data_IF_089940997089
#
_entry.id   IF_089940997089
#
_cell.length_a   1.000
_cell.length_b   1.000
_cell.length_c   1.000
_cell.angle_alpha   90.00
_cell.angle_beta   90.00
_cell.angle_gamma   90.00
#
_symmetry.space_group_name_H-M   'P 1'
#
loop_
_entity.id
_entity.type
_entity.pdbx_description
1 polymer ?
#
# COMPACT_ATOMS: atom_id res chain seq x y z
N UNK A 1 -10.43 11.20 17.21
CA UNK A 1 -11.08 10.12 16.39
C UNK A 1 -9.56 9.79 15.37
N UNK A 2 -9.27 10.59 14.80
CA UNK A 2 -8.27 10.28 13.81
C UNK A 2 -6.87 9.60 14.96
N UNK A 3 -6.53 9.93 16.20
CA UNK A 3 -5.60 9.74 17.36
C UNK A 3 -5.91 8.33 17.82
N UNK A 4 -7.30 7.69 17.80
CA UNK A 4 -7.71 6.45 18.63
C UNK A 4 -7.40 5.30 17.14
N UNK A 5 -7.83 5.54 16.23
CA UNK A 5 -7.48 4.71 15.33
C UNK A 5 -5.69 4.04 14.33
N UNK A 6 -5.37 5.81 14.65
CA UNK A 6 -3.64 5.46 14.60
C UNK A 6 -2.93 4.79 16.19
N UNK A 7 -3.85 5.31 17.00
CA UNK A 7 -3.19 5.18 18.60
C UNK A 7 -3.40 2.64 18.09
N UNK A 8 -3.96 1.95 18.37
CA UNK A 8 -4.12 0.70 18.11
C UNK A 8 -3.15 0.28 17.11
N UNK A 9 -3.13 0.66 16.14
CA UNK A 9 -2.49 0.12 14.92
C UNK A 9 -0.60 0.78 15.27
N UNK A 10 -0.26 1.52 15.81
CA UNK A 10 0.65 2.40 16.36
C UNK A 10 1.58 1.55 17.71
N UNK A 11 0.24 1.54 18.53
CA UNK A 11 0.31 0.60 19.57
C UNK A 11 0.90 -0.34 19.24
N UNK A 12 0.06 -1.67 18.69
CA UNK A 12 0.90 -2.79 18.04
C UNK A 12 2.10 -2.76 17.36
N UNK A 13 2.73 -1.77 16.73
CA UNK A 13 4.39 -1.61 16.58
C UNK A 13 4.96 -0.89 17.37
N UNK A 14 4.80 0.02 18.59
CA UNK A 14 5.70 0.57 19.24
C UNK A 14 5.24 -0.01 20.88
N UNK A 15 4.80 -1.46 20.64
CA UNK A 15 4.96 -2.43 22.58
C UNK A 15 6.13 -3.04 22.14
N UNK A 16 6.69 -3.87 20.86
CA UNK A 16 7.92 -4.29 20.89
C UNK A 16 9.37 -2.90 21.26
N UNK A 17 9.15 -1.70 21.14
CA UNK A 17 10.09 -0.86 21.24
C UNK A 17 10.17 -0.19 22.65
N UNK A 18 9.32 -0.27 23.25
CA UNK A 18 8.73 0.00 24.57
C UNK A 18 9.44 -1.43 25.42
N UNK A 19 9.22 -2.62 25.21
CA UNK A 19 10.22 -3.49 25.72
C UNK A 19 11.10 -4.01 25.58
N UNK A 20 12.02 -3.40 24.22
CA UNK A 20 13.05 -3.61 23.91
C UNK A 20 14.67 -2.35 24.18
N UNK A 21 14.33 -1.18 24.25
CA UNK A 21 15.20 -0.15 24.81
C UNK A 21 14.54 1.23 24.99
N UNK A 22 14.05 1.03 26.34
CA UNK A 22 13.20 2.45 26.13
C UNK A 22 13.94 3.64 26.45
N UNK A 23 14.28 3.61 25.42
CA UNK A 23 15.27 5.24 26.13
C UNK A 23 14.61 6.85 25.23
N UNK A 24 14.67 8.22 25.84
CA UNK A 24 13.97 9.68 25.87
C UNK A 24 13.93 9.88 24.24
N UNK A 25 15.17 9.61 23.73
CA UNK A 25 15.29 9.32 21.94
C UNK A 25 14.29 8.80 21.28
N UNK A 26 14.37 7.45 21.30
CA UNK A 26 13.50 6.57 20.85
C UNK A 26 12.18 7.07 21.14
N UNK A 27 11.22 7.26 22.07
CA UNK A 27 10.11 8.05 22.28
C UNK A 27 9.97 9.18 21.71
N UNK A 28 10.94 10.13 21.56
CA UNK A 28 10.59 11.73 20.61
C UNK A 28 10.58 11.41 19.33
N UNK A 29 11.49 10.02 19.33
CA UNK A 29 11.28 9.94 17.35
C UNK A 29 10.11 9.20 16.73
N UNK A 30 9.60 8.47 18.18
CA UNK A 30 8.44 8.02 17.31
C UNK A 30 7.25 8.27 18.03
N UNK A 31 6.89 9.53 18.83
CA UNK A 31 6.06 10.66 19.22
C UNK A 31 6.28 11.66 17.93
N UNK A 32 7.23 11.74 17.54
CA UNK A 32 7.26 12.67 16.24
C UNK A 32 6.52 12.04 14.61
N UNK A 33 6.86 10.84 14.58
CA UNK A 33 6.36 9.93 13.67
C UNK A 33 5.12 9.82 13.58
N UNK A 34 4.50 9.52 14.88
CA UNK A 34 3.05 9.40 14.96
C UNK A 34 2.10 10.27 14.90
N UNK A 35 2.73 11.54 15.30
CA UNK A 35 1.61 13.10 14.62
C UNK A 35 1.62 13.14 13.02
N UNK A 36 3.28 12.75 12.66
CA UNK A 36 3.14 12.63 11.07
C UNK A 36 2.60 11.87 10.09
N UNK A 37 2.49 10.55 10.94
CA UNK A 37 1.45 9.40 10.28
C UNK A 37 -0.31 9.79 10.64
N UNK A 38 -0.48 10.23 11.85
CA UNK A 38 -2.22 10.61 12.20
C UNK A 38 -2.65 11.73 10.43
N UNK A 39 -1.87 12.38 10.73
CA UNK A 39 -2.04 13.87 10.19
C UNK A 39 -1.95 13.45 8.67
N UNK A 40 -1.15 12.92 8.09
CA UNK A 40 -1.38 11.66 6.83
C UNK A 40 -2.10 11.07 6.53
N UNK A 41 -2.59 10.23 7.37
CA UNK A 41 -3.92 9.36 7.07
C UNK A 41 -5.25 10.12 7.03
N UNK A 42 -5.37 10.70 8.20
CA UNK A 42 -6.42 12.03 7.96
C UNK A 42 -6.69 12.78 6.44
N UNK A 43 -5.48 13.39 6.01
CA UNK A 43 -5.12 13.97 4.50
C UNK A 43 -5.36 12.61 3.62
N UNK A 44 -5.02 11.46 3.64
CA UNK A 44 -5.40 10.25 2.43
C UNK A 44 -6.57 9.89 2.83
N UNK A 45 -7.73 10.12 3.73
CA UNK A 45 -8.96 9.65 4.06
C UNK A 45 -10.14 10.99 3.35
N UNK A 46 -9.38 11.99 3.63
CA UNK A 46 -10.11 13.20 2.75
C UNK A 46 -9.66 13.02 1.16
N UNK A 47 -8.36 12.89 0.96
CA UNK A 47 -8.08 12.87 -0.69
C UNK A 47 -7.93 12.12 -1.80
N UNK A 48 -8.04 11.13 -1.04
CA UNK A 48 -8.72 9.75 -1.56
C UNK A 48 -9.93 9.37 -2.24
N UNK A 49 -11.42 9.95 -1.48
CA UNK A 49 -12.60 9.62 -2.52
C UNK A 49 -12.38 11.22 -3.62
N UNK A 50 -11.66 12.46 -3.42
CA UNK A 50 -11.70 13.10 -3.95
C UNK A 50 -10.94 12.78 -5.28
N UNK A 51 -9.76 12.45 -5.36
CA UNK A 51 -9.27 11.97 -6.49
C UNK A 51 -9.70 10.45 -6.92
N UNK A 52 -10.39 9.84 -6.34
CA UNK A 52 -11.10 8.57 -7.53
C UNK A 52 -12.08 9.60 -8.23
N UNK A 53 -12.59 10.09 -6.99
CA UNK A 53 -13.95 10.97 -7.93
C UNK A 53 -14.02 11.88 -9.18
N UNK A 54 -12.23 12.94 -9.18
CA UNK A 54 -11.98 13.23 -10.28
C UNK A 54 -11.17 12.46 -11.10
N UNK A 55 -10.67 11.19 -11.06
CA UNK A 55 -10.34 10.43 -11.97
C UNK A 55 -12.02 9.79 -12.70
N UNK A 56 -12.77 9.42 -11.92
CA UNK A 56 -14.38 8.97 -12.96
C UNK A 56 -14.62 10.11 -13.86
N UNK A 57 -14.41 11.30 -13.15
CA UNK A 57 -15.08 12.34 -14.40
C UNK A 57 -14.24 12.58 -15.05
N UNK A 58 -13.02 13.36 -14.83
CA UNK A 58 -12.14 13.86 -15.59
C UNK A 58 -11.06 12.88 -16.51
N UNK A 59 -10.34 11.78 -16.18
CA UNK A 59 -9.63 10.76 -16.89
C UNK A 59 -10.08 10.58 -18.62
N UNK A 60 -9.09 10.15 -18.98
CA UNK A 60 -9.57 10.02 -20.63
C UNK A 60 -9.80 8.22 -20.64
N UNK A 61 -10.20 7.58 -19.97
CA UNK A 61 -10.51 5.87 -19.48
C UNK A 61 -11.58 5.63 -20.11
N UNK A 62 -11.90 4.36 -20.66
CA UNK A 62 -13.44 4.06 -21.61
C UNK A 62 -14.16 3.94 -20.00
N UNK A 63 -15.38 3.86 -21.05
CA UNK A 63 -16.60 3.75 -20.15
C UNK A 63 -16.15 3.02 -18.90
N UNK A 64 -16.22 1.29 -19.31
CA UNK A 64 -16.60 0.45 -18.20
C UNK A 64 -15.09 0.85 -17.32
N UNK A 65 -14.31 1.58 -17.01
CA UNK A 65 -13.13 2.13 -16.20
C UNK A 65 -13.60 3.13 -15.95
N UNK A 66 -14.33 3.60 -16.08
CA UNK A 66 -15.21 4.96 -15.62
C UNK A 66 -16.18 4.39 -14.42
N UNK A 67 -16.89 3.26 -14.81
CA UNK A 67 -18.14 2.94 -14.33
C UNK A 67 -17.56 1.97 -13.02
N UNK A 68 -16.53 1.58 -12.80
CA UNK A 68 -15.87 0.35 -11.82
C UNK A 68 -15.26 1.65 -10.61
N UNK A 69 -14.29 2.65 -11.55
CA UNK A 69 -14.23 3.81 -10.88
C UNK A 69 -14.97 4.56 -9.86
N UNK A 70 -16.35 4.62 -10.50
CA UNK A 70 -17.58 5.10 -9.86
C UNK A 70 -18.19 4.30 -8.91
N UNK A 71 -18.23 2.89 -9.37
CA UNK A 71 -18.54 1.53 -8.14
C UNK A 71 -17.42 1.36 -7.37
N UNK A 72 -16.05 1.92 -7.12
CA UNK A 72 -15.60 1.57 -6.21
C UNK A 72 -15.91 2.74 -5.10
N UNK A 73 -15.84 4.21 -5.61
CA UNK A 73 -15.94 5.48 -4.92
C UNK A 73 -17.29 5.27 -3.98
N UNK A 74 -18.29 4.65 -4.97
CA UNK A 74 -19.86 4.38 -4.42
C UNK A 74 -19.83 3.43 -3.00
N UNK A 75 -18.98 2.61 -3.26
CA UNK A 75 -19.43 1.29 -2.31
C UNK A 75 -18.69 1.69 -0.89
N UNK A 76 -16.91 2.54 -1.21
CA UNK A 76 -16.67 2.81 -0.05
C UNK A 76 -16.83 4.08 0.82
N UNK A 77 -17.52 5.10 0.30
CA UNK A 77 -18.81 5.96 0.90
C UNK A 77 -19.94 5.25 1.72
N UNK A 78 -20.54 4.20 0.83
CA UNK A 78 -21.35 3.67 1.47
C UNK A 78 -21.39 2.96 2.97
N UNK A 79 -20.39 2.08 2.37
CA UNK A 79 -19.83 1.39 3.53
C UNK A 79 -18.87 2.68 4.94
N UNK A 80 -18.47 3.64 4.45
CA UNK A 80 -17.89 4.87 5.34
C UNK A 80 -19.40 5.23 6.25
N UNK A 81 -20.36 5.89 5.05
CA UNK A 81 -21.49 6.31 5.90
C UNK A 81 -22.61 5.14 6.69
N UNK A 82 -22.31 3.79 6.94
CA UNK A 82 -22.49 3.15 7.54
C UNK A 82 -22.02 2.97 8.78
N UNK A 83 -20.71 2.86 8.97
CA UNK A 83 -20.04 2.93 9.47
C UNK A 83 -20.21 4.13 10.85
N UNK A 84 -20.49 5.61 10.14
CA UNK A 84 -20.67 6.64 10.37
C UNK A 84 -21.88 6.36 11.53
N UNK A 85 -23.10 6.08 10.69
CA UNK A 85 -24.27 5.82 11.40
C UNK A 85 -24.87 4.70 12.25
N UNK A 86 -23.61 3.64 13.00
CA UNK A 86 -23.92 2.91 13.46
C UNK A 86 -23.00 3.26 15.09
N UNK A 87 -22.23 4.26 14.65
CA UNK A 87 -21.19 4.51 15.95
C UNK A 87 -20.03 4.58 15.40
N UNK A 88 -18.77 5.34 15.89
CA UNK A 88 -17.75 5.41 15.22
C UNK A 88 -16.65 4.37 16.00
N UNK A 89 -17.72 4.36 17.80
CA UNK A 89 -16.79 2.99 18.80
C UNK A 89 -17.51 1.63 18.45
N UNK A 90 -18.15 1.62 17.67
CA UNK A 90 -18.84 0.22 16.71
C UNK A 90 -18.01 -0.39 16.24
N UNK A 91 -16.93 -1.31 17.19
CA UNK A 91 -15.62 -1.93 16.48
C UNK A 91 -16.44 -3.15 16.17
N UNK A 92 -17.72 -3.33 16.23
CA UNK A 92 -18.54 -5.02 16.28
C UNK A 92 -19.05 -4.60 14.78
N UNK A 93 -19.08 -4.00 13.99
CA UNK A 93 -20.03 -3.70 12.66
C UNK A 93 -18.49 -3.96 11.67
N UNK A 94 -18.94 -5.41 11.40
CA UNK A 94 -18.52 -6.04 10.05
C UNK A 94 -19.40 -5.88 8.58
N UNK A 95 -18.91 -5.23 7.69
CA UNK A 95 -19.92 -5.77 6.65
C UNK A 95 -20.39 -7.27 6.44
N UNK A 96 -21.44 -7.54 6.04
CA UNK A 96 -21.51 -9.17 5.41
C UNK A 96 -20.92 -9.38 4.55
N UNK A 97 -20.18 -10.46 4.95
CA UNK A 97 -19.35 -11.31 4.08
C UNK A 97 -19.45 -10.75 2.45
N UNK A 98 -20.47 -11.27 2.09
CA UNK A 98 -20.91 -10.84 0.66
C UNK A 98 -20.76 -9.87 -0.04
N UNK A 99 -20.81 -8.74 0.63
CA UNK A 99 -20.87 -7.54 0.36
C UNK A 99 -18.88 -6.89 0.48
N UNK A 100 -18.58 -7.55 1.37
CA UNK A 100 -16.99 -7.81 1.26
C UNK A 100 -16.35 -7.57 -0.24
N UNK A 101 -16.77 -9.65 -0.32
CA UNK A 101 -16.22 -9.93 -1.68
C UNK A 101 -16.54 -9.79 -2.49
N UNK A 102 -18.04 -9.09 -3.12
CA UNK A 102 -18.12 -7.71 -4.13
C UNK A 102 -17.32 -6.56 -3.62
N UNK A 103 -16.96 -6.06 -2.98
CA UNK A 103 -15.95 -5.38 -3.51
C UNK A 103 -15.24 -5.06 -3.04
N UNK A 104 -14.29 -6.01 -2.27
CA UNK A 104 -12.68 -6.82 -3.23
C UNK A 104 -12.73 -7.33 -4.87
N UNK A 105 -13.52 -7.73 -5.10
CA UNK A 105 -13.76 -8.36 -6.36
C UNK A 105 -13.52 -6.80 -7.02
N UNK A 106 -14.70 -5.80 -7.18
CA UNK A 106 -15.05 -4.58 -7.94
C UNK A 106 -13.33 -3.95 -7.75
N UNK A 107 -13.06 -3.98 -7.05
CA UNK A 107 -11.48 -2.83 -6.28
C UNK A 107 -10.47 -3.32 -7.01
N UNK A 108 -9.91 -5.01 -7.20
CA UNK A 108 -9.07 -5.66 -8.16
C UNK A 108 -9.57 -5.35 -9.72
N UNK A 109 -10.70 -5.40 -9.77
CA UNK A 109 -11.45 -5.03 -11.10
C UNK A 109 -11.04 -3.79 -12.05
N UNK A 110 -11.25 -3.38 -11.08
CA UNK A 110 -11.17 -1.60 -11.48
C UNK A 110 -9.73 -1.83 -11.63
N UNK A 111 -8.96 -2.14 -10.48
CA UNK A 111 -7.16 -2.02 -11.39
C UNK A 111 -6.97 -2.56 -12.21
N UNK A 112 -6.89 -4.04 -12.76
CA UNK A 112 -7.10 -4.73 -13.50
C UNK A 112 -7.25 -4.04 -14.91
N UNK A 113 -8.72 -3.74 -15.21
CA UNK A 113 -9.48 -2.75 -16.39
C UNK A 113 -8.68 -1.32 -16.49
N UNK A 114 -8.46 -1.05 -15.73
CA UNK A 114 -7.58 0.88 -15.72
C UNK A 114 -6.42 0.91 -16.56
N UNK A 115 -5.91 -0.37 -16.12
CA UNK A 115 -3.90 -0.66 -16.37
C UNK A 115 -4.09 -1.49 -17.47
N UNK A 116 -4.95 -2.47 -17.88
CA UNK A 116 -4.68 -2.77 -19.30
C UNK A 116 -5.46 -1.75 -20.24
N UNK A 117 -6.34 -1.19 -20.38
CA UNK A 117 -6.65 0.16 -20.92
C UNK A 117 -5.92 1.13 -21.05
N UNK A 118 -4.81 1.69 -19.90
CA UNK A 118 -3.65 2.71 -20.13
C UNK A 118 -2.44 1.72 -21.26
N UNK A 119 -2.61 0.38 -21.31
CA UNK A 119 -1.08 0.11 -21.27
C UNK A 119 -0.11 0.13 -20.31
N UNK A 120 -0.26 0.16 -19.22
CA UNK A 120 1.08 0.19 -18.06
C UNK A 120 1.07 -0.61 -17.28
N UNK A 121 1.31 -2.68 -18.21
CA UNK A 121 1.37 -3.14 -17.26
C UNK A 121 2.23 -3.59 -16.31
N UNK A 122 3.38 -2.24 -16.39
CA UNK A 122 4.11 -2.22 -14.58
C UNK A 122 3.26 -2.42 -13.38
N UNK A 123 2.23 -1.43 -13.72
CA UNK A 123 1.58 -1.24 -12.31
C UNK A 123 0.75 -2.44 -12.30
N UNK A 124 0.60 -3.50 -12.72
CA UNK A 124 -0.34 -5.18 -12.42
C UNK A 124 0.74 -5.57 -11.82
N UNK A 125 2.31 -5.66 -12.03
CA UNK A 125 3.22 -6.26 -11.50
C UNK A 125 3.37 -5.32 -9.69
N UNK A 126 3.11 -4.21 -9.69
CA UNK A 126 3.17 -3.46 -8.43
C UNK A 126 1.94 -3.87 -7.63
N UNK A 127 1.19 -4.21 -8.12
CA UNK A 127 -0.46 -4.31 -8.02
C UNK A 127 -0.40 -6.20 -6.77
N UNK A 128 0.73 -7.21 -7.17
CA UNK A 128 0.87 -8.42 -7.38
C UNK A 128 0.39 -8.36 -5.20
N UNK A 129 1.48 -7.45 -5.04
CA UNK A 129 1.27 -7.78 -3.10
C UNK A 129 0.38 -7.43 -2.27
N UNK A 130 -0.84 -6.23 -3.24
CA UNK A 130 -2.17 -6.05 -2.89
C UNK A 130 -3.10 -7.32 -3.37
N UNK A 131 -2.86 -7.66 -4.25
CA UNK A 131 -3.89 -8.91 -4.79
C UNK A 131 -3.68 -10.30 -4.19
N UNK A 132 -2.10 -10.61 -3.18
CA UNK A 132 -1.79 -11.39 -2.31
C UNK A 132 -2.91 -11.26 -0.69
N UNK A 133 -2.34 -9.57 -0.68
CA UNK A 133 -3.28 -9.14 0.53
C UNK A 133 -4.69 -8.84 0.32
N UNK A 134 -5.44 -9.01 -0.67
CA UNK A 134 -6.71 -9.77 -0.58
C UNK A 134 -7.22 -11.07 -0.75
N UNK A 135 -6.34 -11.74 -1.03
CA UNK A 135 -6.30 -13.28 -1.07
C UNK A 135 -6.20 -13.58 0.59
N UNK A 136 -5.86 -13.12 1.41
CA UNK A 136 -6.05 -13.45 3.07
C UNK A 136 -7.25 -13.18 3.48
N UNK A 137 -7.69 -11.73 2.97
CA UNK A 137 -8.75 -11.88 3.36
C UNK A 137 -10.22 -12.35 2.76
N UNK A 138 -9.99 -12.47 1.61
CA UNK A 138 -10.80 -13.33 0.98
C UNK A 138 -10.93 -15.07 1.86
N UNK A 139 -9.64 -15.48 1.79
CA UNK A 139 -9.61 -16.67 2.73
C UNK A 139 -10.60 -16.53 3.94
N UNK A 140 -10.47 -15.85 4.81
CA UNK A 140 -11.08 -15.50 6.43
C UNK A 140 -12.51 -15.58 5.80
N UNK A 141 -13.32 -14.35 5.00
CA UNK A 141 -14.83 -14.89 4.45
C UNK A 141 -14.93 -15.43 3.94
N UNK A 142 -14.22 -16.15 3.39
CA UNK A 142 -14.84 -18.00 2.72
C UNK A 142 -14.77 -19.02 4.07
N UNK A 143 -14.00 -18.64 4.99
CA UNK A 143 -14.21 -19.64 6.52
C UNK A 143 -15.70 -19.28 6.92
N UNK A 144 -15.57 -18.01 7.22
CA UNK A 144 -17.52 -17.45 7.43
C UNK A 144 -18.02 -17.34 6.92
N UNK A 145 -18.00 -17.35 5.59
CA UNK A 145 -19.75 -17.61 5.38
C UNK A 145 -20.11 -19.29 4.68
N UNK A 146 -18.71 -19.86 4.51
CA UNK A 146 -18.80 -22.04 4.57
C UNK A 146 -18.70 -22.33 5.84
N UNK A 147 -18.11 -21.96 7.07
CA UNK A 147 -17.62 -22.47 8.15
C UNK A 147 -16.62 -23.61 8.21
N UNK A 148 -15.94 -23.79 6.44
CA UNK A 148 -14.95 -24.40 6.46
C UNK A 148 -13.75 -23.83 6.71
N UNK A 149 -12.97 -24.68 7.55
CA UNK A 149 -11.65 -24.62 8.09
C UNK A 149 -10.52 -24.69 6.94
N UNK A 150 -11.40 -24.97 5.73
CA UNK A 150 -10.27 -25.85 4.36
C UNK A 150 -10.12 -24.60 3.96
N UNK A 151 -10.78 -23.33 3.84
CA UNK A 151 -10.36 -22.09 3.35
C UNK A 151 -9.25 -21.15 3.89
N UNK A 152 -8.93 -21.52 5.20
CA UNK A 152 -7.72 -20.99 5.74
C UNK A 152 -6.98 -21.60 5.05
N UNK A 153 -6.11 -22.77 4.35
CA UNK A 153 -5.55 -22.70 3.35
C UNK A 153 -5.08 -21.89 2.94
N UNK A 154 -6.02 -20.88 2.34
CA UNK A 154 -5.52 -19.78 0.95
C UNK A 154 -5.10 -18.86 1.99
N UNK A 155 -5.71 -18.52 3.34
CA UNK A 155 -5.19 -17.26 3.81
C UNK A 155 -4.03 -17.60 4.66
N UNK A 156 -3.59 -18.73 4.76
CA UNK A 156 -1.76 -19.01 4.87
C UNK A 156 -1.24 -19.14 3.88
N UNK A 157 -1.27 -19.33 2.81
CA UNK A 157 -0.03 -19.71 1.59
C UNK A 157 -0.20 -18.34 1.21
N UNK A 158 -1.27 -17.35 1.07
CA UNK A 158 -1.27 -16.23 1.14
C UNK A 158 -0.14 -15.08 1.86
N UNK A 159 -0.55 -15.27 2.94
CA UNK A 159 0.63 -14.73 3.92
C UNK A 159 1.99 -15.35 4.33
N UNK A 160 2.29 -16.77 3.37
CA UNK A 160 3.35 -17.18 3.50
C UNK A 160 4.16 -16.63 2.22
N UNK A 161 3.43 -15.97 1.33
CA UNK A 161 3.78 -15.82 0.14
C UNK A 161 4.52 -14.40 -0.04
N UNK A 162 3.61 -13.42 0.50
CA UNK A 162 3.65 -12.17 0.51
C UNK A 162 4.57 -11.03 0.72
N UNK A 163 5.75 -11.79 1.60
CA UNK A 163 6.97 -10.86 1.68
C UNK A 163 7.90 -11.21 0.34
N UNK A 164 7.35 -12.27 -0.38
CA UNK A 164 8.39 -13.16 -1.79
C UNK A 164 7.74 -11.94 -2.73
N UNK A 165 6.37 -11.94 -2.85
CA UNK A 165 5.59 -11.30 -3.88
C UNK A 165 5.90 -9.44 -4.04
N UNK A 166 6.55 -9.14 -2.57
CA UNK A 166 6.87 -8.14 -2.29
C UNK A 166 8.75 -7.66 -3.16
N UNK A 167 8.98 -8.56 -2.75
CA UNK A 167 10.70 -8.66 -3.26
C UNK A 167 10.55 -8.45 -4.64
N UNK A 168 9.41 -9.50 -5.60
CA UNK A 168 9.76 -9.69 -7.10
C UNK A 168 8.99 -8.20 -7.21
N UNK A 169 7.67 -7.87 -7.04
CA UNK A 169 7.41 -6.87 -7.67
C UNK A 169 8.61 -5.29 -7.26
N UNK A 170 9.04 -5.36 -6.35
CA UNK A 170 9.57 -4.20 -6.28
C UNK A 170 10.65 -4.49 -7.22
N UNK A 171 11.79 -5.98 -7.33
CA UNK A 171 12.84 -5.87 -8.17
C UNK A 171 12.31 -5.60 -9.78
N UNK A 172 11.09 -5.89 -10.16
CA UNK A 172 10.87 -5.87 -11.34
C UNK A 172 10.81 -3.88 -12.01
N UNK A 173 10.12 -3.84 -10.97
CA UNK A 173 9.88 -2.40 -11.22
C UNK A 173 11.17 -1.79 -11.14
N UNK A 174 12.40 -1.70 -10.53
CA UNK A 174 13.69 -1.11 -9.95
C UNK A 174 14.14 -1.29 -11.60
N UNK A 175 13.90 -2.94 -11.87
CA UNK A 175 14.58 -3.00 -13.81
C UNK A 175 13.65 -2.15 -14.47
N UNK A 176 12.45 -2.35 -14.59
CA UNK A 176 11.48 -1.06 -15.14
C UNK A 176 12.25 0.18 -15.15
N UNK A 177 12.28 1.21 -14.14
CA UNK A 177 12.74 2.39 -13.78
C UNK A 177 14.21 2.60 -14.55
N UNK A 178 15.19 1.61 -14.31
CA UNK A 178 16.36 1.74 -14.89
C UNK A 178 16.82 1.43 -16.59
N UNK A 179 15.16 0.64 -16.65
CA UNK A 179 15.16 0.56 -18.40
C UNK A 179 15.22 1.67 -19.00
N UNK A 180 14.00 2.73 -17.93
CA UNK A 180 12.94 3.83 -18.28
C UNK A 180 14.63 5.16 -17.96
N UNK A 181 15.20 4.68 -18.21
CA UNK A 181 16.63 5.45 -17.92
C UNK A 181 17.01 6.41 -16.49
N UNK A 182 16.49 6.04 -15.49
CA UNK A 182 16.43 7.25 -14.49
C UNK A 182 17.94 7.02 -14.14
N UNK A 183 18.65 8.05 -13.43
CA UNK A 183 19.88 8.65 -13.62
C UNK A 183 20.33 7.70 -12.44
N UNK A 184 21.66 6.63 -13.16
CA UNK A 184 22.06 5.82 -12.24
C UNK A 184 23.18 6.62 -10.87
N UNK A 185 23.37 7.78 -11.07
CA UNK A 185 24.43 8.48 -10.61
C UNK A 185 23.49 9.10 -8.92
N UNK A 186 21.86 9.59 -9.22
CA UNK A 186 21.33 9.75 -8.25
C UNK A 186 20.49 8.51 -7.52
N UNK A 187 20.71 7.28 -8.31
CA UNK A 187 20.60 5.61 -7.49
C UNK A 187 21.28 5.39 -6.70
N UNK A 188 22.86 5.80 -6.89
CA UNK A 188 23.81 5.32 -6.54
C UNK A 188 23.67 5.44 -4.75
N UNK A 189 23.32 7.11 -4.45
CA UNK A 189 23.44 6.83 -2.92
C UNK A 189 22.18 6.64 -2.10
N UNK A 190 21.04 5.96 -3.15
CA UNK A 190 20.22 5.30 -2.38
C UNK A 190 20.22 3.26 -2.54
N UNK A 191 21.16 3.02 -3.36
CA UNK A 191 21.31 1.83 -3.56
C UNK A 191 22.51 1.97 -2.31
N UNK A 192 23.51 2.49 -1.96
CA UNK A 192 24.58 2.59 -1.03
C UNK A 192 23.49 2.33 0.40
N UNK A 193 22.25 3.64 0.97
CA UNK A 193 21.97 3.85 1.69
C UNK A 193 21.11 1.76 1.85
N UNK A 194 20.72 1.58 1.02
CA UNK A 194 19.58 0.03 1.05
C UNK A 194 20.77 -0.87 1.55
N UNK A 195 22.02 -0.73 0.51
CA UNK A 195 22.86 -2.19 1.36
C UNK A 195 22.98 -1.95 2.56
N UNK A 196 23.65 -0.60 3.49
CA UNK A 196 23.43 -0.21 4.47
C UNK A 196 22.75 -0.67 4.96
N UNK A 197 21.64 -0.10 5.45
CA UNK A 197 20.07 -0.50 5.92
C UNK A 197 20.03 -2.25 6.14
N UNK A 198 20.14 -2.73 4.69
CA UNK A 198 19.58 -4.20 4.37
C UNK A 198 20.45 -4.85 5.42
N UNK A 199 22.09 -4.83 5.04
CA UNK A 199 23.45 -5.23 5.81
C UNK A 199 22.90 -5.26 7.75
N UNK A 200 22.83 -3.72 7.99
CA UNK A 200 22.35 -3.85 9.24
C UNK A 200 21.31 -4.81 10.06
N UNK A 201 20.09 -4.94 9.19
CA UNK A 201 19.33 -6.16 9.11
C UNK A 201 19.33 -7.06 9.35
N UNK A 202 20.61 -7.50 8.30
CA UNK A 202 20.92 -8.95 7.52
C UNK A 202 21.56 -9.36 9.34
N UNK A 203 23.07 -8.80 9.43
CA UNK A 203 23.73 -9.04 10.42
C UNK A 203 22.56 -8.89 11.96
N UNK A 204 21.57 -8.36 12.00
CA UNK A 204 21.19 -7.88 13.24
C UNK A 204 21.98 -7.32 14.40
N UNK A 205 22.53 -6.08 13.64
CA UNK A 205 23.24 -5.06 14.63
C UNK A 205 22.92 -4.59 15.44
N UNK A 206 21.75 -4.06 15.36
CA UNK A 206 21.05 -3.54 16.08
C UNK A 206 20.06 -4.63 16.72
N UNK A 207 19.82 -5.26 17.99
CA UNK A 207 19.05 -6.50 18.29
C UNK A 207 17.48 -5.92 18.54
N UNK A 208 16.59 -6.45 17.36
CA UNK A 208 15.42 -5.98 17.44
C UNK A 208 15.09 -5.07 15.92
N UNK A 209 16.01 -4.81 15.59
CA UNK A 209 16.08 -3.95 14.62
C UNK A 209 15.30 -4.57 13.42
N UNK A 210 15.37 -5.76 13.35
CA UNK A 210 14.86 -6.32 12.20
C UNK A 210 13.27 -6.28 12.27
N UNK A 211 13.25 -6.84 13.55
CA UNK A 211 11.77 -6.48 14.03
C UNK A 211 11.31 -5.32 14.01
N UNK A 212 11.91 -4.54 14.46
CA UNK A 212 11.60 -2.97 14.50
C UNK A 212 11.64 -2.52 13.39
N UNK A 213 12.04 -2.51 12.11
CA UNK A 213 12.02 -2.06 10.27
C UNK A 213 10.53 -2.87 10.29
N UNK A 214 11.22 -4.42 10.41
CA UNK A 214 9.62 -5.37 10.28
C UNK A 214 8.74 -4.97 10.86
N UNK A 215 8.65 -4.25 11.65
CA UNK A 215 7.11 -3.76 12.36
C UNK A 215 6.77 -2.60 12.02
N UNK A 216 7.63 -1.74 12.68
CA UNK A 216 7.48 -0.13 11.82
C UNK A 216 7.18 0.19 10.50
N UNK A 217 8.43 -0.62 9.54
CA UNK A 217 7.80 0.00 8.25
C UNK A 217 7.16 -1.00 7.66
N UNK A 218 6.49 -2.31 8.21
CA UNK A 218 5.25 -2.70 7.93
C UNK A 218 4.15 -1.96 8.99
N UNK A 219 4.01 -0.90 10.06
CA UNK A 219 2.88 -0.21 10.48
C UNK A 219 2.85 0.99 9.94
N UNK A 220 3.94 1.97 9.78
CA UNK A 220 4.22 3.24 8.82
C UNK A 220 3.91 2.71 7.30
N UNK A 221 4.00 1.48 7.18
CA UNK A 221 3.59 1.32 5.77
C UNK A 221 3.28 -0.33 5.88
N UNK A 222 2.36 -0.56 6.82
CA UNK A 222 1.17 -1.66 7.11
C UNK A 222 1.62 -3.11 6.37
N UNK A 223 2.56 -4.10 6.71
CA UNK A 223 2.16 -5.37 6.31
C UNK A 223 1.39 -5.91 7.47
N UNK A 224 0.26 -6.39 7.02
CA UNK A 224 -0.20 -7.85 7.49
C UNK A 224 0.14 -9.22 7.07
N UNK A 225 0.28 -10.00 7.75
CA UNK A 225 0.30 -11.40 7.35
C UNK A 225 1.94 -11.93 7.22
N UNK A 226 2.84 -11.52 7.94
CA UNK A 226 4.45 -11.91 7.84
C UNK A 226 4.07 -12.52 9.22
N UNK A 227 3.94 -14.19 8.86
CA UNK A 227 4.44 -14.79 9.56
C UNK A 227 6.17 -14.92 10.20
N UNK A 228 6.48 -14.64 11.21
CA UNK A 228 7.58 -14.59 12.51
C UNK A 228 9.11 -14.50 11.49
N UNK A 229 8.76 -13.89 9.66
CA UNK A 229 10.34 -14.15 9.16
C UNK A 229 10.12 -13.10 7.97
N UNK A 230 10.39 -12.13 7.74
CA UNK A 230 11.11 -11.27 6.64
C UNK A 230 12.68 -11.48 6.12
N UNK A 231 12.72 -11.94 4.65
CA UNK A 231 13.92 -11.69 4.20
C UNK A 231 14.77 -10.05 4.29
N UNK A 232 15.86 -10.35 5.03
CA UNK A 232 16.35 -8.41 4.96
C UNK A 232 16.36 -7.85 3.33
N UNK A 233 16.31 -8.62 2.58
CA UNK A 233 16.69 -7.83 1.90
C UNK A 233 15.83 -7.62 1.15
N UNK A 234 14.25 -7.70 1.94
CA UNK A 234 12.88 -6.69 1.51
C UNK A 234 13.07 -5.11 1.45
N UNK A 235 13.79 -4.92 2.76
CA UNK A 235 13.90 -3.66 3.14
C UNK A 235 15.34 -2.94 1.99
N UNK A 236 16.06 -3.04 1.23
CA UNK A 236 16.66 -2.97 0.44
C UNK A 236 16.15 -2.63 -0.73
N UNK A 237 15.20 -3.72 -1.24
CA UNK A 237 14.27 -3.48 -2.43
C UNK A 237 13.39 -2.70 -2.43
N UNK A 238 12.56 -2.32 -1.06
CA UNK A 238 11.58 -1.48 -0.86
C UNK A 238 12.51 -0.05 -1.14
N UNK A 239 13.35 0.36 0.07
CA UNK A 239 14.38 1.53 -0.02
C UNK A 239 14.42 1.92 -1.89
N UNK A 240 15.10 1.22 -2.67
CA UNK A 240 15.51 1.51 -3.95
C UNK A 240 14.48 1.47 -5.02
N UNK A 241 13.33 1.00 -4.78
CA UNK A 241 11.57 0.85 -4.85
C UNK A 241 10.84 1.91 -4.90
N UNK A 242 11.35 2.77 -4.02
CA UNK A 242 11.09 3.99 -3.33
C UNK A 242 11.80 4.70 -4.07
N UNK A 243 13.00 5.25 -4.30
CA UNK A 243 14.16 5.69 -4.81
C UNK A 243 13.89 6.01 -6.36
N UNK A 244 13.82 4.50 -6.92
CA UNK A 244 13.26 4.23 -8.33
C UNK A 244 12.52 5.51 -8.81
N UNK A 245 11.19 4.72 -7.67
CA UNK A 245 9.89 5.69 -8.64
C UNK A 245 10.10 7.11 -8.27
N UNK A 246 10.65 7.57 -7.59
CA UNK A 246 11.01 9.27 -7.26
C UNK A 246 11.94 10.02 -8.14
N UNK A 247 13.10 8.93 -8.69
CA UNK A 247 13.93 9.20 -9.97
C UNK A 247 13.41 9.06 -11.22
N UNK A 248 11.85 7.96 -11.01
CA UNK A 248 11.13 8.07 -12.43
C UNK A 248 10.62 9.44 -12.48
N UNK A 249 10.13 9.81 -11.38
CA UNK A 249 8.93 11.12 -11.47
C UNK A 249 9.73 12.23 -13.15
N UNK A 250 10.95 12.48 -13.12
CA UNK A 250 11.04 13.26 -14.53
C UNK A 250 10.68 12.85 -15.24
N UNK A 251 10.80 11.63 -15.51
CA UNK A 251 10.62 10.89 -16.84
C UNK A 251 9.16 10.54 -16.94
N UNK A 252 8.09 9.89 -16.37
CA UNK A 252 7.06 9.25 -16.32
C UNK A 252 6.44 9.29 -15.06
N UNK A 253 6.08 10.52 -14.59
CA UNK A 253 5.40 11.23 -13.19
C UNK A 253 3.76 10.32 -13.08
N UNK A 254 3.35 10.15 -14.18
CA UNK A 254 2.11 9.30 -14.06
C UNK A 254 2.81 7.76 -13.17
N UNK A 255 3.29 6.97 -13.74
CA UNK A 255 3.95 5.92 -13.83
C UNK A 255 4.48 5.74 -12.25
N UNK A 256 5.21 6.70 -12.42
CA UNK A 256 6.25 7.26 -10.60
C UNK A 256 4.90 7.56 -9.42
N UNK A 257 4.38 8.40 -9.62
CA UNK A 257 3.68 8.71 -8.59
C UNK A 257 2.46 7.75 -8.44
N UNK A 258 1.55 6.96 -9.14
CA UNK A 258 0.84 5.71 -8.66
C UNK A 258 1.50 4.61 -8.32
N UNK A 259 3.40 4.20 -8.93
CA UNK A 259 3.65 3.25 -8.41
C UNK A 259 4.53 4.04 -6.81
N UNK A 260 4.41 4.76 -6.47
CA UNK A 260 4.66 5.51 -4.79
C UNK A 260 3.06 5.47 -4.31
N UNK A 261 2.45 5.76 -4.72
CA UNK A 261 0.49 4.63 -4.04
C UNK A 261 0.81 3.54 -3.65
N UNK A 262 0.83 3.11 -4.72
CA UNK A 262 1.26 1.64 -4.77
C UNK A 262 2.41 0.75 -3.57
N UNK A 263 3.15 1.73 -3.47
CA UNK A 263 4.60 0.96 -2.66
C UNK A 263 4.40 2.06 -1.15
N UNK A 264 3.24 2.85 -1.10
CA UNK A 264 2.66 3.52 0.39
C UNK A 264 1.91 2.41 0.82
N UNK A 265 1.07 1.91 -0.36
CA UNK A 265 -0.34 1.20 0.17
C UNK A 265 -0.50 0.23 -0.09
N UNK A 266 0.46 -1.07 -0.33
CA UNK A 266 0.78 -2.57 -0.25
C UNK A 266 1.14 -2.83 1.28
N UNK A 267 0.65 -2.16 2.42
CA UNK A 267 1.46 -1.61 3.35
C UNK A 267 0.19 -1.14 3.93
N UNK A 268 -0.76 -1.09 4.22
CA UNK A 268 -1.41 -0.68 5.40
C UNK A 268 -2.85 -2.06 5.30
N UNK A 269 -2.59 -3.24 6.15
CA UNK A 269 -3.62 -4.37 6.54
C UNK A 269 -3.51 -4.04 8.02
N UNK A 270 -4.14 -3.84 8.99
CA UNK A 270 -4.50 -4.66 10.57
C UNK A 270 -6.31 -4.12 10.81
N UNK A 271 -6.35 -4.88 11.88
CA UNK A 271 -7.75 -5.22 11.93
C UNK A 271 -8.45 -4.29 12.17
N UNK A 272 -8.76 -2.44 11.35
CA UNK A 272 -9.81 -2.20 11.51
C UNK A 272 -10.37 -1.95 10.31
N UNK A 273 -11.87 -1.87 9.60
CA UNK A 273 -12.65 -1.38 8.76
C UNK A 273 -12.34 -0.45 8.15
N UNK A 274 -11.16 -0.05 7.64
CA UNK A 274 -10.83 1.27 7.35
C UNK A 274 -11.07 0.97 5.93
N UNK A 275 -11.81 1.67 4.92
CA UNK A 275 -11.54 1.72 3.45
C UNK A 275 -10.99 2.07 3.07
N UNK A 276 -10.69 3.07 3.51
CA UNK A 276 -8.99 3.91 2.88
C UNK A 276 -8.31 3.11 2.33
N UNK A 277 -7.79 2.16 3.23
CA UNK A 277 -6.85 1.44 2.91
C UNK A 277 -6.93 0.05 1.75
N UNK A 278 -8.25 -0.36 1.62
CA UNK A 278 -8.73 -1.38 0.55
C UNK A 278 -8.57 -0.36 -0.71
N UNK A 279 -9.10 0.76 -0.58
CA UNK A 279 -9.04 1.78 -1.82
C UNK A 279 -7.63 1.91 -2.48
N UNK A 280 -6.37 1.81 -1.52
CA UNK A 280 -5.05 2.46 -2.21
C UNK A 280 -4.82 2.07 -4.11
N UNK A 281 -4.92 0.87 -4.24
CA UNK A 281 -5.19 0.44 -5.68
C UNK A 281 -5.60 1.42 -6.31
N UNK A 282 -6.98 1.43 -6.14
CA UNK A 282 -7.96 2.18 -6.89
C UNK A 282 -7.40 3.95 -7.20
N UNK A 283 -6.50 4.49 -5.87
CA UNK A 283 -6.28 5.49 -5.81
C UNK A 283 -4.73 5.49 -6.54
N UNK A 284 -4.14 4.61 -7.01
CA UNK A 284 -2.96 4.97 -7.62
C UNK A 284 -3.26 4.42 -9.35
N UNK A 285 -4.28 3.72 -9.54
CA UNK A 285 -4.63 3.54 -10.91
C UNK A 285 -5.47 4.97 -11.54
N UNK A 286 -6.21 5.46 -10.18
CA UNK A 286 -6.64 7.03 -10.29
C UNK A 286 -5.59 8.01 -10.87
N UNK A 287 -4.75 8.56 -10.26
CA UNK A 287 -3.31 8.92 -10.55
C UNK A 287 -2.98 8.98 -11.62
N UNK A 288 -2.86 7.38 -12.03
CA UNK A 288 -2.29 7.39 -13.43
C UNK A 288 -3.39 7.60 -14.32
N UNK A 289 -4.63 7.64 -14.58
CA UNK A 289 -5.66 7.81 -15.42
C UNK A 289 -5.74 9.02 -15.51
N UNK A 290 -5.55 10.17 -14.80
CA UNK A 290 -5.74 11.52 -14.65
C UNK A 290 -4.48 11.83 -15.16
N UNK A 291 -3.05 11.29 -14.95
CA UNK A 291 -1.67 12.15 -15.13
C UNK A 291 -1.22 11.44 -17.06
N UNK A 292 -1.88 10.52 -17.27
CA UNK A 292 -1.90 9.28 -18.19
C UNK A 292 -2.42 9.98 -19.69
N UNK A 293 -1.37 10.71 -20.37
CA UNK A 293 -1.77 11.63 -22.09
C UNK A 293 -1.55 13.08 -21.78
N UNK A 294 -1.22 13.51 -20.25
CA UNK A 294 -0.47 14.78 -20.03
C UNK A 294 1.10 14.49 -20.63
N UNK A 295 1.46 14.89 -21.62
CA UNK A 295 2.85 15.16 -22.18
C UNK A 295 3.37 16.62 -21.53
N UNK A 296 4.24 15.84 -21.06
CA UNK A 296 5.21 17.25 -20.67
C UNK A 296 5.74 17.70 -21.74
N UNK A 297 5.36 19.05 -21.90
CA UNK A 297 5.59 19.61 -23.12
C UNK A 297 7.40 19.58 -23.30
N UNK A 298 8.58 18.42 -24.13
CA UNK A 298 9.86 18.98 -24.25
C UNK A 298 9.95 20.00 -24.67
N UNK A 299 10.90 21.50 -24.37
CA UNK A 299 11.42 21.72 -24.86
C UNK A 299 11.94 21.50 -26.00
N UNK A 300 11.96 21.90 -27.08
CA UNK A 300 12.63 21.97 -27.99
C UNK A 300 13.36 23.03 -27.98
N UNK A 301 14.40 22.96 -27.54
CA UNK A 301 15.72 23.54 -28.00
C UNK A 301 16.24 23.11 -29.16
N UNK A 302 16.17 24.20 -29.81
CA UNK A 302 16.73 24.53 -31.35
C UNK A 302 17.79 25.36 -31.14
#
# INVERSE_FOLDING_TARGET
MFELMFNREFLAGVIPIGMAVNTPIVERVFSVMFVIGEIAFGLVLIIQPILIGMAGYYSRIDTKGKALIWASLYLSLLLDAVHLYLGYDNTSFNPPVLYSLVYVFVLISTVIVVTVYLKEWILLFAFIPDLVAYLVLVGNWLIELSNSSAYGAITSFAGEIMAYTVIVSGSIFIAYAIKRGISKKYLAPIAVLAIVVGALVYMNAIPGLGIMIGVVFPYVLGILGVRDWMPPIIFAVAILGLGSAFLLYKKDPAVSLASLALFFGALVFDTVDTTVYLLIPVAAISILALLHGRKVPQRTEG
#
